data_IF_377214953723
#
_entry.id   IF_377214953723
#
_cell.length_a   1.000
_cell.length_b   1.000
_cell.length_c   1.000
_cell.angle_alpha   90.00
_cell.angle_beta   90.00
_cell.angle_gamma   90.00
#
_symmetry.space_group_name_H-M   'P 1'
#
loop_
_entity.id
_entity.type
_entity.pdbx_description
1 polymer ?
2 non-polymer ?
3 water ?
#
# COMPACT_ATOMS: atom_id res chain seq x y z
N UNK A 1 -13.98 2.08 5.70
CA UNK A 1 -13.72 3.54 5.79
C UNK A 1 -12.24 3.80 5.55
N UNK A 2 -11.93 4.98 5.02
CA UNK A 2 -10.54 5.43 4.87
C UNK A 2 -10.25 6.45 5.98
N UNK A 3 -9.21 6.17 6.75
CA UNK A 3 -8.86 6.97 7.92
C UNK A 3 -7.98 8.16 7.55
N UNK A 4 -8.60 9.19 6.99
CA UNK A 4 -7.91 10.42 6.65
C UNK A 4 -6.77 10.26 5.67
N UNK A 5 -5.82 11.18 5.78
CA UNK A 5 -4.70 11.28 4.87
C UNK A 5 -3.40 11.27 5.66
N UNK A 6 -2.35 10.80 5.00
CA UNK A 6 -1.02 10.77 5.60
C UNK A 6 0.02 11.21 4.58
N UNK A 7 0.93 12.08 5.00
CA UNK A 7 2.05 12.46 4.14
C UNK A 7 3.00 11.31 3.97
N UNK A 8 3.53 11.15 2.77
CA UNK A 8 4.56 10.16 2.52
C UNK A 8 5.75 10.30 3.48
N UNK A 9 6.13 11.54 3.79
CA UNK A 9 7.25 11.81 4.70
C UNK A 9 7.01 11.30 6.12
N UNK A 10 5.74 11.13 6.49
CA UNK A 10 5.36 10.65 7.82
C UNK A 10 5.36 9.13 7.91
N UNK A 11 5.43 8.46 6.76
CA UNK A 11 5.48 7.01 6.72
C UNK A 11 6.92 6.55 6.89
N UNK A 12 7.12 5.25 7.21
CA UNK A 12 8.49 4.77 7.27
C UNK A 12 9.21 5.01 5.93
N UNK A 13 10.54 5.17 5.95
CA UNK A 13 11.25 5.39 4.68
C UNK A 13 11.02 4.25 3.69
N UNK A 14 10.77 3.04 4.19
CA UNK A 14 10.50 1.89 3.33
C UNK A 14 9.24 2.08 2.46
N UNK A 15 8.32 2.93 2.91
CA UNK A 15 7.12 3.24 2.12
C UNK A 15 7.48 4.00 0.84
N UNK A 16 8.45 4.92 0.94
CA UNK A 16 8.97 5.60 -0.23
C UNK A 16 9.62 4.59 -1.18
N UNK A 17 10.40 3.66 -0.63
CA UNK A 17 11.01 2.61 -1.44
C UNK A 17 9.93 1.84 -2.21
N UNK A 18 8.87 1.44 -1.50
CA UNK A 18 7.80 0.68 -2.13
C UNK A 18 7.16 1.46 -3.28
N UNK A 19 6.86 2.73 -3.05
CA UNK A 19 6.27 3.56 -4.10
C UNK A 19 7.19 3.73 -5.31
N UNK A 20 8.49 3.87 -5.07
CA UNK A 20 9.45 3.93 -6.17
C UNK A 20 9.42 2.66 -7.01
N UNK A 21 9.34 1.51 -6.33
CA UNK A 21 9.30 0.22 -7.02
C UNK A 21 7.99 0.00 -7.76
N UNK A 22 6.88 0.43 -7.16
CA UNK A 22 5.58 0.36 -7.83
C UNK A 22 5.67 1.08 -9.18
N UNK A 23 6.26 2.27 -9.17
CA UNK A 23 6.37 3.09 -10.38
C UNK A 23 7.30 2.50 -11.44
N UNK A 24 8.29 1.72 -11.01
CA UNK A 24 9.24 1.12 -11.94
C UNK A 24 8.91 -0.34 -12.29
N UNK A 25 7.74 -0.82 -11.86
CA UNK A 25 7.30 -2.20 -12.08
C UNK A 25 8.26 -3.23 -11.47
N UNK A 26 8.87 -2.85 -10.35
CA UNK A 26 9.83 -3.70 -9.65
C UNK A 26 11.22 -3.10 -9.65
N UNK A 27 12.21 -3.85 -9.13
CA UNK A 27 12.08 -5.19 -8.57
C UNK A 27 11.39 -5.21 -7.22
N UNK A 28 10.45 -6.13 -7.05
CA UNK A 28 9.78 -6.28 -5.78
C UNK A 28 10.45 -7.35 -4.93
N UNK A 29 10.59 -7.09 -3.62
CA UNK A 29 11.24 -8.04 -2.71
C UNK A 29 10.48 -9.36 -2.48
N UNK A 30 9.16 -9.34 -2.62
CA UNK A 30 8.35 -10.52 -2.29
C UNK A 30 7.52 -11.00 -3.46
N UNK A 31 7.30 -12.31 -3.52
CA UNK A 31 6.54 -12.93 -4.60
C UNK A 31 5.11 -12.41 -4.70
N UNK A 32 4.54 -12.00 -3.57
CA UNK A 32 3.15 -11.54 -3.52
C UNK A 32 2.99 -10.07 -3.93
N UNK A 33 4.10 -9.35 -4.08
CA UNK A 33 4.01 -7.94 -4.45
C UNK A 33 3.37 -7.78 -5.82
N UNK A 34 2.35 -6.92 -5.88
CA UNK A 34 1.63 -6.67 -7.12
C UNK A 34 0.33 -7.42 -7.24
N UNK A 35 0.10 -8.41 -6.38
CA UNK A 35 -1.15 -9.17 -6.46
C UNK A 35 -2.36 -8.27 -6.23
N UNK A 36 -3.46 -8.62 -6.88
CA UNK A 36 -4.71 -7.90 -6.70
C UNK A 36 -5.13 -7.96 -5.24
N UNK A 37 -5.47 -6.80 -4.68
CA UNK A 37 -6.05 -6.74 -3.35
C UNK A 37 -7.57 -6.89 -3.47
N UNK A 38 -8.11 -7.87 -2.76
CA UNK A 38 -9.52 -8.25 -2.89
C UNK A 38 -10.49 -7.33 -2.15
N UNK A 39 -9.99 -6.58 -1.17
CA UNK A 39 -10.85 -5.71 -0.36
C UNK A 39 -12.04 -6.49 0.18
N UNK A 40 -11.75 -7.67 0.73
CA UNK A 40 -12.82 -8.62 1.04
C UNK A 40 -13.69 -8.27 2.24
N UNK A 41 -13.26 -7.28 3.03
CA UNK A 41 -14.07 -6.75 4.13
C UNK A 41 -14.72 -5.41 3.77
N UNK A 42 -14.52 -4.97 2.52
CA UNK A 42 -15.10 -3.72 2.02
C UNK A 42 -14.68 -2.49 2.83
N UNK A 43 -13.49 -2.55 3.42
CA UNK A 43 -12.92 -1.37 4.08
C UNK A 43 -12.65 -0.20 3.12
N UNK A 44 -12.09 -0.50 1.94
CA UNK A 44 -11.93 0.52 0.90
C UNK A 44 -13.21 0.62 0.06
N UNK A 45 -13.37 1.72 -0.70
CA UNK A 45 -14.56 1.82 -1.55
C UNK A 45 -14.70 0.63 -2.51
N UNK A 46 -15.94 0.25 -2.77
CA UNK A 46 -16.23 -0.91 -3.61
C UNK A 46 -15.75 -0.68 -5.03
N UNK A 47 -14.94 -1.60 -5.53
CA UNK A 47 -14.49 -1.55 -6.92
C UNK A 47 -14.38 -2.97 -7.44
N UNK A 48 -14.45 -3.13 -8.75
CA UNK A 48 -14.28 -4.45 -9.36
C UNK A 48 -12.90 -5.03 -9.08
N UNK A 49 -12.85 -6.35 -8.96
CA UNK A 49 -11.60 -7.07 -8.75
C UNK A 49 -10.56 -6.66 -9.79
N UNK A 50 -9.40 -6.22 -9.32
CA UNK A 50 -8.34 -5.75 -10.21
C UNK A 50 -8.07 -4.27 -10.06
N UNK A 51 -9.01 -3.54 -9.46
CA UNK A 51 -8.84 -2.12 -9.22
C UNK A 51 -7.67 -1.85 -8.27
N UNK A 52 -7.57 -2.65 -7.22
CA UNK A 52 -6.57 -2.48 -6.18
C UNK A 52 -5.45 -3.50 -6.30
N UNK A 53 -4.20 -3.05 -6.13
CA UNK A 53 -3.05 -3.95 -6.05
C UNK A 53 -2.28 -3.69 -4.77
N UNK A 54 -1.71 -4.74 -4.19
CA UNK A 54 -1.01 -4.63 -2.91
C UNK A 54 0.48 -4.86 -3.03
N UNK A 55 1.24 -4.14 -2.20
CA UNK A 55 2.70 -4.19 -2.19
C UNK A 55 3.19 -4.09 -0.77
N UNK A 56 4.18 -4.92 -0.44
CA UNK A 56 4.80 -4.89 0.88
C UNK A 56 5.61 -3.62 1.11
N UNK A 57 5.43 -3.02 2.28
CA UNK A 57 6.35 -2.04 2.81
C UNK A 57 7.19 -2.80 3.84
N UNK A 58 8.47 -2.99 3.56
CA UNK A 58 9.33 -3.81 4.42
C UNK A 58 9.36 -3.23 5.83
N UNK A 59 9.15 -4.08 6.83
CA UNK A 59 9.30 -3.70 8.23
C UNK A 59 10.70 -4.10 8.69
N UNK A 60 11.50 -3.12 9.14
CA UNK A 60 12.84 -3.47 9.62
C UNK A 60 12.73 -4.43 10.80
N UNK A 61 13.63 -5.40 10.86
CA UNK A 61 13.67 -6.36 11.96
C UNK A 61 12.67 -7.50 11.89
N UNK A 62 11.77 -7.46 10.91
CA UNK A 62 10.73 -8.49 10.79
C UNK A 62 11.28 -9.80 10.24
N UNK A 63 10.63 -10.91 10.57
CA UNK A 63 10.94 -12.20 9.96
C UNK A 63 10.07 -12.40 8.72
N UNK A 64 8.83 -11.92 8.80
CA UNK A 64 7.86 -12.08 7.74
C UNK A 64 7.75 -10.79 6.94
N UNK A 65 6.74 -10.72 6.08
CA UNK A 65 6.42 -9.48 5.37
C UNK A 65 5.83 -8.41 6.29
N UNK A 66 5.53 -8.78 7.54
CA UNK A 66 4.94 -7.83 8.48
C UNK A 66 3.58 -7.37 8.01
N UNK A 67 3.13 -6.24 8.54
CA UNK A 67 1.75 -5.82 8.36
C UNK A 67 1.59 -4.52 7.56
N UNK A 68 2.69 -3.97 7.06
CA UNK A 68 2.65 -2.71 6.33
C UNK A 68 2.50 -2.97 4.84
N UNK A 69 1.55 -2.30 4.21
CA UNK A 69 1.31 -2.45 2.78
C UNK A 69 0.92 -1.12 2.17
N UNK A 70 1.21 -0.99 0.88
CA UNK A 70 0.60 0.05 0.06
C UNK A 70 -0.38 -0.62 -0.90
N UNK A 71 -1.57 -0.05 -0.99
CA UNK A 71 -2.58 -0.49 -1.94
C UNK A 71 -2.75 0.62 -2.96
N UNK A 72 -2.58 0.30 -4.24
CA UNK A 72 -2.77 1.30 -5.28
C UNK A 72 -4.18 1.21 -5.85
N UNK A 73 -4.69 2.35 -6.27
CA UNK A 73 -6.00 2.44 -6.91
C UNK A 73 -5.87 2.99 -8.32
N UNK A 74 -6.67 4.00 -8.63
CA UNK A 74 -6.67 4.58 -9.97
C UNK A 74 -5.41 5.39 -10.26
N UNK A 75 -4.75 5.05 -11.37
CA UNK A 75 -3.57 5.78 -11.83
C UNK A 75 -2.56 5.92 -10.69
N UNK A 76 -1.99 7.11 -10.50
CA UNK A 76 -1.01 7.31 -9.43
C UNK A 76 -1.50 8.31 -8.39
N UNK A 77 -2.82 8.47 -8.31
CA UNK A 77 -3.46 9.47 -7.45
C UNK A 77 -4.18 8.87 -6.24
N UNK A 78 -4.17 7.55 -6.12
CA UNK A 78 -4.98 6.88 -5.11
C UNK A 78 -4.21 5.74 -4.45
N UNK A 79 -3.13 6.10 -3.76
CA UNK A 79 -2.32 5.13 -3.04
C UNK A 79 -2.70 5.19 -1.57
N UNK A 80 -2.98 4.02 -1.00
CA UNK A 80 -3.32 3.91 0.41
C UNK A 80 -2.21 3.23 1.18
N UNK A 81 -2.01 3.66 2.41
CA UNK A 81 -1.11 2.98 3.33
C UNK A 81 -1.93 2.27 4.40
N UNK A 82 -1.55 1.04 4.70
CA UNK A 82 -2.02 0.36 5.89
C UNK A 82 -0.82 -0.07 6.72
N UNK A 83 -0.87 0.23 8.02
CA UNK A 83 0.17 -0.23 8.93
C UNK A 83 -0.22 -1.51 9.64
N UNK A 84 -1.47 -1.95 9.43
CA UNK A 84 -2.06 -3.03 10.23
C UNK A 84 -2.72 -4.14 9.39
N UNK A 85 -2.15 -4.38 8.22
CA UNK A 85 -2.60 -5.43 7.31
C UNK A 85 -4.11 -5.41 7.07
N UNK A 86 -4.58 -4.23 6.67
CA UNK A 86 -5.90 -4.03 6.07
C UNK A 86 -7.03 -3.71 7.04
N UNK A 87 -6.72 -3.59 8.32
CA UNK A 87 -7.73 -3.15 9.28
C UNK A 87 -8.07 -1.68 9.08
N UNK A 88 -7.05 -0.87 8.81
CA UNK A 88 -7.23 0.56 8.53
C UNK A 88 -6.35 0.98 7.37
N UNK A 89 -6.78 2.04 6.68
CA UNK A 89 -6.05 2.61 5.55
C UNK A 89 -6.09 4.12 5.64
N UNK A 90 -5.05 4.77 5.13
CA UNK A 90 -5.06 6.22 4.96
C UNK A 90 -4.61 6.54 3.55
N UNK A 91 -5.19 7.58 2.96
CA UNK A 91 -4.78 8.02 1.63
C UNK A 91 -3.44 8.75 1.73
N UNK A 92 -2.48 8.33 0.90
CA UNK A 92 -1.15 8.91 0.94
C UNK A 92 -1.09 10.18 0.09
N UNK A 93 -0.55 11.24 0.69
CA UNK A 93 -0.20 12.44 -0.06
C UNK A 93 1.29 12.40 -0.33
N UNK A 94 1.65 12.12 -1.57
CA UNK A 94 3.05 11.97 -1.95
C UNK A 94 3.79 13.31 -2.07
N UNK A 95 3.07 14.42 -1.91
CA UNK A 95 3.69 15.74 -2.03
C UNK A 95 4.20 16.30 -0.70
N UNK A 96 3.96 15.59 0.40
CA UNK A 96 4.40 16.07 1.71
C UNK A 96 5.03 14.99 2.56
X LIG B 1 -1.32 -10.50 1.80
X LIG B 1 -0.61 -11.13 0.71
X LIG B 1 -2.27 -9.56 1.23
X LIG B 1 -2.02 -11.51 2.60
X LIG B 1 -0.36 -9.80 2.66
#
# INVERSE_FOLDING_TARGET
DVSGTVCLSALPPEATDTLNLIASDGPFPYSQDGVVFQNRESVLPTQSYGYYHEYTVITPGARTRGTRRIITGEATQEDYYTGDHYATFSLIDKTC
SO4 S O1 O2 O3 O4
#
